data_IF_713112532647
#
_entry.id   IF_713112532647
#
_cell.length_a   1.000
_cell.length_b   1.000
_cell.length_c   1.000
_cell.angle_alpha   90.00
_cell.angle_beta   90.00
_cell.angle_gamma   90.00
#
_symmetry.space_group_name_H-M   'P 1'
#
loop_
_entity.id
_entity.type
_entity.pdbx_description
1 polymer ?
#
# COMPACT_ATOMS: atom_id res chain seq x y z
N UNK A 1 -10.39 -6.88 -12.11
CA UNK A 1 -9.99 -6.86 -13.73
C UNK A 1 -10.84 -7.87 -14.70
N UNK A 2 -11.27 -9.07 -14.10
CA UNK A 2 -12.54 -9.90 -14.84
C UNK A 2 -13.75 -9.25 -15.14
N UNK A 3 -14.61 -8.59 -14.38
CA UNK A 3 -15.65 -8.32 -14.38
C UNK A 3 -15.28 -6.68 -15.66
N UNK A 4 -14.48 -5.86 -15.80
CA UNK A 4 -14.21 -4.88 -16.85
C UNK A 4 -13.95 -5.79 -17.83
N UNK A 5 -13.05 -6.88 -18.08
CA UNK A 5 -12.98 -7.52 -19.65
C UNK A 5 -14.32 -7.75 -20.63
N UNK A 6 -14.97 -8.19 -19.39
CA UNK A 6 -16.14 -8.52 -20.51
C UNK A 6 -16.88 -8.08 -20.29
N UNK A 7 -17.27 -6.74 -19.59
CA UNK A 7 -17.94 -5.72 -20.17
C UNK A 7 -17.72 -4.49 -21.69
N UNK A 8 -16.14 -4.79 -21.61
CA UNK A 8 -15.43 -4.16 -22.72
C UNK A 8 -15.88 -5.02 -23.71
N UNK A 9 -15.56 -6.68 -23.69
CA UNK A 9 -16.13 -7.33 -25.15
C UNK A 9 -17.15 -7.11 -25.25
N UNK A 10 -18.13 -6.76 -24.30
CA UNK A 10 -20.09 -6.88 -24.57
C UNK A 10 -19.44 -5.25 -25.60
N UNK A 11 -19.58 -4.06 -25.23
CA UNK A 11 -19.47 -3.22 -26.15
C UNK A 11 -18.74 -3.12 -27.38
N UNK A 12 -17.74 -3.78 -27.30
CA UNK A 12 -17.19 -4.17 -28.38
C UNK A 12 -18.18 -5.29 -29.77
N UNK A 13 -18.79 -5.69 -29.14
CA UNK A 13 -19.49 -6.69 -29.79
C UNK A 13 -21.09 -6.34 -30.18
N UNK A 14 -21.32 -5.11 -29.64
CA UNK A 14 -22.41 -4.30 -29.80
C UNK A 14 -22.42 -3.36 -30.65
N UNK A 15 -21.36 -2.79 -31.19
CA UNK A 15 -20.49 -1.80 -31.84
C UNK A 15 -20.55 -0.26 -31.28
N UNK A 16 -20.91 -0.27 -29.78
CA UNK A 16 -20.91 0.89 -29.42
C UNK A 16 -19.42 1.44 -29.23
N UNK A 17 -19.07 2.59 -29.48
CA UNK A 17 -18.05 3.60 -29.67
C UNK A 17 -17.30 3.57 -28.16
N UNK A 18 -16.66 2.47 -28.12
CA UNK A 18 -15.98 2.95 -26.37
C UNK A 18 -14.55 3.35 -26.55
N UNK A 19 -14.16 3.92 -25.07
CA UNK A 19 -12.75 4.09 -24.93
C UNK A 19 -12.34 2.98 -24.63
N UNK A 20 -10.96 2.42 -24.19
CA UNK A 20 -10.58 1.78 -23.55
C UNK A 20 -10.47 2.31 -22.22
N UNK A 21 -11.09 1.90 -21.24
CA UNK A 21 -10.37 2.07 -19.86
C UNK A 21 -9.59 1.07 -18.86
N UNK A 22 -8.63 1.13 -18.72
CA UNK A 22 -7.89 0.36 -17.91
C UNK A 22 -8.00 0.56 -16.22
N UNK A 23 -8.92 -0.53 -16.06
CA UNK A 23 -9.42 -0.09 -14.72
C UNK A 23 -8.84 -1.02 -13.36
N UNK A 24 -7.83 -1.51 -13.91
CA UNK A 24 -7.09 -2.40 -13.38
C UNK A 24 -5.81 -2.17 -12.56
N UNK A 25 -5.25 -0.96 -13.87
CA UNK A 25 -4.05 -0.22 -13.35
C UNK A 25 -3.48 0.22 -12.40
N UNK A 26 -5.00 0.85 -11.96
CA UNK A 26 -5.08 1.36 -10.63
C UNK A 26 -5.27 1.06 -8.97
N UNK A 27 -5.47 -0.22 -9.35
CA UNK A 27 -5.22 -1.12 -7.88
C UNK A 27 -3.83 -1.65 -8.65
N UNK A 28 -2.83 -2.05 -9.10
CA UNK A 28 -1.70 -2.55 -9.14
C UNK A 28 -0.64 -2.24 -8.68
N UNK A 29 -0.61 -0.44 -8.74
CA UNK A 29 0.21 0.20 -8.10
C UNK A 29 0.07 0.19 -6.28
N UNK A 30 -0.84 -0.25 -5.80
CA UNK A 30 -1.08 -0.21 -4.44
C UNK A 30 -0.82 -1.76 -4.12
N UNK A 31 -0.95 -2.83 -4.98
CA UNK A 31 -0.52 -4.04 -4.21
C UNK A 31 1.11 -4.02 -5.17
N UNK A 32 1.45 -3.72 -5.64
CA UNK A 32 3.40 -3.60 -5.92
C UNK A 32 3.70 -2.80 -4.99
N UNK A 33 3.08 -1.87 -4.52
CA UNK A 33 3.60 -0.98 -2.85
C UNK A 33 3.66 -1.93 -1.87
N UNK A 34 2.92 -2.72 -1.73
CA UNK A 34 3.10 -3.60 -0.37
C UNK A 34 3.71 -5.25 -0.51
N UNK A 35 3.93 -5.38 -2.04
CA UNK A 35 4.27 -6.87 -2.16
C UNK A 35 5.61 -7.03 -3.13
N UNK A 36 5.89 -5.60 -3.98
CA UNK A 36 7.16 -5.94 -4.62
C UNK A 36 7.97 -5.68 -3.84
N UNK A 37 9.33 -6.33 -4.16
CA UNK A 37 10.61 -6.12 -3.98
C UNK A 37 10.96 -4.56 -3.50
N UNK A 38 11.34 -4.23 -2.20
CA UNK A 38 11.96 -2.98 -1.60
C UNK A 38 10.23 -1.88 -1.60
N UNK A 39 8.94 -2.82 -1.30
CA UNK A 39 8.02 -2.70 -0.87
C UNK A 39 7.33 -2.92 0.63
N UNK A 40 6.32 -2.49 0.85
CA UNK A 40 6.48 -2.15 2.59
C UNK A 40 6.55 -3.71 3.12
N UNK A 41 6.25 -4.63 2.71
CA UNK A 41 6.43 -6.12 3.52
C UNK A 41 7.94 -6.35 3.59
N UNK A 42 8.54 -6.20 2.27
CA UNK A 42 9.96 -6.34 1.79
C UNK A 42 10.60 -5.39 2.78
N UNK A 43 10.70 -4.50 3.21
CA UNK A 43 11.30 -3.60 3.89
C UNK A 43 10.87 -3.61 5.41
N UNK A 44 10.00 -4.27 5.99
CA UNK A 44 9.36 -4.66 6.77
C UNK A 44 10.39 -6.14 7.43
N UNK A 45 10.54 -6.90 6.63
CA UNK A 45 11.16 -8.35 6.58
C UNK A 45 12.30 -8.32 6.88
N UNK A 46 12.80 -6.76 6.08
CA UNK A 46 14.89 -6.60 6.17
C UNK A 46 14.96 -5.88 7.49
N UNK A 47 13.83 -5.10 8.22
CA UNK A 47 14.07 -4.29 9.19
C UNK A 47 14.19 -5.30 10.35
N UNK A 48 12.76 -6.08 10.61
CA UNK A 48 12.69 -6.66 11.54
C UNK A 48 14.23 -7.90 11.75
N UNK A 49 14.88 -8.13 10.61
CA UNK A 49 16.38 -9.03 11.32
C UNK A 49 17.45 -8.34 11.59
N UNK A 50 17.30 -6.36 11.85
CA UNK A 50 17.95 -6.01 12.62
C UNK A 50 18.27 -5.84 13.62
N UNK A 51 18.84 -5.78 15.10
CA UNK A 51 18.38 -5.76 16.05
C UNK A 51 18.68 -4.52 16.63
N UNK A 52 19.09 -3.23 16.17
CA UNK A 52 19.03 -2.32 16.19
C UNK A 52 17.69 -1.26 15.78
N UNK A 53 16.72 -2.04 14.79
CA UNK A 53 15.72 -1.36 13.65
C UNK A 53 14.74 -1.20 15.09
N UNK A 54 13.91 -0.04 14.14
CA UNK A 54 12.82 0.28 15.55
C UNK A 54 11.71 0.71 14.52
N UNK A 55 10.38 0.87 14.79
CA UNK A 55 8.82 1.47 14.25
C UNK A 55 9.39 2.60 13.60
N UNK A 56 10.63 3.46 13.84
CA UNK A 56 10.95 5.02 13.34
C UNK A 56 12.00 4.58 12.36
N UNK A 57 12.52 3.80 12.45
CA UNK A 57 13.84 3.66 11.48
C UNK A 57 13.00 2.86 10.24
N UNK A 58 11.81 1.73 10.50
CA UNK A 58 11.26 1.37 9.82
C UNK A 58 10.47 2.62 8.57
N UNK A 59 9.66 2.96 9.65
CA UNK A 59 8.81 4.30 8.91
C UNK A 59 9.58 5.56 7.84
N UNK A 60 11.00 5.98 8.59
CA UNK A 60 11.65 7.01 7.85
C UNK A 60 12.39 5.87 6.67
N UNK A 61 12.40 4.86 6.91
CA UNK A 61 13.37 4.05 5.58
C UNK A 61 11.66 3.82 4.40
N UNK A 62 10.63 4.03 4.96
CA UNK A 62 8.93 3.52 3.84
C UNK A 62 9.37 5.33 3.30
N UNK A 63 9.43 6.27 4.16
CA UNK A 63 9.33 7.68 3.51
C UNK A 63 10.50 8.10 2.62
N UNK A 64 11.19 7.18 3.00
CA UNK A 64 12.72 7.66 1.66
C UNK A 64 12.16 6.67 0.33
N UNK A 65 11.31 6.10 0.67
CA UNK A 65 11.89 5.01 -0.43
C UNK A 65 10.17 5.32 -1.56
N UNK A 66 9.18 5.57 -0.75
CA UNK A 66 8.24 6.15 -1.20
C UNK A 66 7.22 7.24 -1.37
N UNK A 67 7.21 8.26 -0.64
CA UNK A 67 6.58 9.29 -0.39
C UNK A 67 7.36 10.26 -1.48
N UNK A 68 6.08 10.77 -2.44
CA UNK A 68 6.14 11.50 -3.36
C UNK A 68 6.62 10.51 -4.65
N UNK A 69 6.75 9.16 -4.33
CA UNK A 69 7.58 8.35 -5.59
C UNK A 69 6.66 7.45 -6.07
N UNK A 70 5.48 7.00 -4.61
CA UNK A 70 4.23 6.43 -5.65
C UNK A 70 3.30 7.14 -5.37
N UNK A 71 2.59 6.65 -5.80
CA UNK A 71 1.00 7.43 -5.90
C UNK A 71 0.12 6.79 -4.76
N UNK A 72 0.40 5.77 -4.29
CA UNK A 72 -0.24 5.07 -3.40
C UNK A 72 0.16 5.21 -1.80
N UNK A 73 1.19 6.10 -1.79
CA UNK A 73 1.93 5.67 -0.52
C UNK A 73 1.61 7.51 -0.29
N UNK A 74 0.57 7.54 0.63
CA UNK A 74 0.44 8.83 1.58
C UNK A 74 0.87 9.03 2.69
N UNK A 75 1.39 10.73 3.45
CA UNK A 75 1.20 11.49 4.49
C UNK A 75 -0.07 10.88 5.05
N UNK A 76 -0.07 10.66 6.54
CA UNK A 76 -0.92 10.26 7.19
C UNK A 76 -1.92 11.54 7.73
N UNK A 77 -3.21 12.19 7.63
CA UNK A 77 -4.34 13.19 8.04
C UNK A 77 -4.08 12.81 9.79
N UNK A 78 -4.06 14.37 9.73
CA UNK A 78 -3.80 14.77 11.48
C UNK A 78 -4.93 13.78 12.30
N UNK A 79 -4.46 12.91 13.36
CA UNK A 79 -5.22 12.43 13.83
C UNK A 79 -6.77 13.14 14.36
N UNK A 80 -8.07 12.84 14.77
CA UNK A 80 -9.21 12.65 15.05
C UNK A 80 -8.87 12.82 16.36
N UNK A 81 -9.59 13.54 17.32
CA UNK A 81 -9.85 13.75 19.15
C UNK A 81 -9.87 11.90 19.47
N UNK A 82 -9.14 11.41 20.14
CA UNK A 82 -9.29 10.21 20.64
C UNK A 82 -9.04 8.57 19.54
N UNK A 83 -8.05 9.58 18.21
CA UNK A 83 -7.62 8.31 17.41
C UNK A 83 -6.32 8.19 17.73
N UNK A 84 -5.43 7.38 17.54
CA UNK A 84 -3.98 7.16 17.65
C UNK A 84 -3.15 7.77 16.09
N UNK A 85 -1.79 8.27 16.39
CA UNK A 85 -1.06 8.68 15.77
C UNK A 85 -1.05 7.73 14.51
N UNK A 86 -1.05 7.90 12.84
CA UNK A 86 -0.46 7.40 12.35
C UNK A 86 0.80 7.27 11.49
N UNK A 87 1.50 6.54 11.03
CA UNK A 87 3.02 6.80 10.89
C UNK A 87 3.03 7.41 9.10
N UNK A 88 2.16 6.44 8.40
CA UNK A 88 1.33 6.72 6.93
C UNK A 88 0.69 6.55 6.53
N UNK A 89 0.14 6.14 5.01
CA UNK A 89 -1.39 5.93 5.09
C UNK A 89 -1.05 5.29 3.62
N UNK A 90 -2.18 4.47 2.99
CA UNK A 90 -2.15 4.07 1.93
C UNK A 90 -3.43 4.39 0.71
N UNK A 91 -3.38 4.72 -0.57
CA UNK A 91 -4.80 4.85 -0.84
C UNK A 91 -4.86 3.68 -1.83
N UNK A 92 -5.94 2.83 -0.82
CA UNK A 92 -6.69 2.19 -1.06
C UNK A 92 -7.48 2.26 -2.31
N UNK A 93 -8.19 0.86 -3.21
CA UNK A 93 -9.90 1.22 -3.89
C UNK A 93 -10.61 1.97 -2.98
N UNK A 94 -10.97 1.17 -1.33
CA UNK A 94 -12.17 1.85 -0.79
C UNK A 94 -11.69 2.64 -0.14
N UNK A 95 -10.51 3.95 -0.41
CA UNK A 95 -10.04 4.84 -0.18
C UNK A 95 -8.76 5.19 0.84
N UNK A 96 -8.62 6.16 1.52
CA UNK A 96 -7.34 6.44 2.45
C UNK A 96 -6.91 5.87 3.78
N UNK A 97 -6.63 4.65 4.09
CA UNK A 97 -6.42 4.00 5.12
C UNK A 97 -5.14 4.49 5.97
N UNK A 98 -4.99 5.28 7.16
CA UNK A 98 -3.69 5.62 7.99
C UNK A 98 -3.47 4.62 8.40
N UNK A 99 -1.92 4.29 8.41
CA UNK A 99 -1.76 2.90 9.18
C UNK A 99 -0.42 3.59 10.60
N UNK A 100 -0.70 2.53 11.72
CA UNK A 100 0.20 3.12 12.78
C UNK A 100 0.95 1.61 12.89
N UNK A 101 2.13 1.57 12.72
CA UNK A 101 3.40 0.59 12.24
C UNK A 101 3.72 0.53 14.22
N UNK A 102 3.04 1.10 15.43
CA UNK A 102 4.15 0.52 16.39
C UNK A 102 3.76 -0.69 16.58
N UNK A 103 4.74 -1.59 17.51
CA UNK A 103 4.90 -2.97 17.46
C UNK A 103 4.66 -3.54 16.12
N UNK A 104 4.87 -3.43 15.18
CA UNK A 104 5.26 -3.98 14.13
C UNK A 104 6.60 -4.64 13.78
N UNK A 105 7.50 -4.26 13.83
CA UNK A 105 8.68 -5.01 14.31
C UNK A 105 8.98 -5.87 14.86
N UNK A 106 8.37 -5.68 16.32
CA UNK A 106 7.74 -7.15 16.85
C UNK A 106 7.57 -8.27 16.41
N UNK A 107 5.87 -7.94 16.34
CA UNK A 107 4.95 -8.43 15.77
C UNK A 107 5.50 -9.57 14.62
N UNK A 108 6.64 -8.91 13.88
CA UNK A 108 6.96 -9.88 12.83
C UNK A 108 8.30 -10.43 13.21
N UNK A 109 8.83 -10.40 14.52
CA UNK A 109 9.85 -11.25 14.63
C UNK A 109 9.16 -12.93 14.97
N UNK A 110 8.31 -13.07 15.05
CA UNK A 110 7.22 -14.37 15.58
C UNK A 110 8.37 -15.65 16.21
N UNK A 111 8.65 -15.35 17.82
CA UNK A 111 9.22 -15.75 18.32
C UNK A 111 8.54 -17.05 19.19
N UNK A 112 8.89 -17.74 17.87
CA UNK A 112 8.88 -19.19 18.67
C UNK A 112 9.75 -19.91 19.79
N UNK A 113 8.49 -19.90 20.80
CA UNK A 113 8.49 -20.31 22.24
C UNK A 113 8.32 -21.61 22.15
#
# INVERSE_FOLDING_TARGET
>A
HHMFVLEQEEYQREGIQWTFIDFGMDLQHCIELIEKPMGILSILEEESMFPKATDQTFVEKLNTNHLGKSSAFLKPKPPKPGQVAAHFAIGHYAGNVPYNITGWLEKNKDPLN
#
